data_IF_764219087736
#
_entry.id   IF_764219087736
#
_cell.length_a   1.000
_cell.length_b   1.000
_cell.length_c   1.000
_cell.angle_alpha   90.00
_cell.angle_beta   90.00
_cell.angle_gamma   90.00
#
_symmetry.space_group_name_H-M   'P 1'
#
loop_
_entity.id
_entity.type
_entity.pdbx_description
1 polymer ?
#
# COMPACT_ATOMS: atom_id res chain seq x y z
N UNK A 1 5.14 -6.54 -27.80
CA UNK A 1 5.64 -5.94 -27.03
C UNK A 1 5.16 -6.32 -25.45
N UNK A 2 3.99 -7.05 -24.84
CA UNK A 2 3.61 -7.48 -24.03
C UNK A 2 4.48 -9.35 -23.54
N UNK A 3 5.01 -9.95 -25.27
CA UNK A 3 5.51 -11.28 -24.76
C UNK A 3 6.82 -10.78 -24.86
N UNK A 4 7.81 -9.87 -24.86
CA UNK A 4 8.89 -9.46 -24.46
C UNK A 4 8.94 -8.85 -22.99
N UNK A 5 7.93 -8.34 -22.56
CA UNK A 5 8.19 -7.70 -21.40
C UNK A 5 7.83 -9.50 -20.04
N UNK A 6 7.01 -10.01 -20.47
CA UNK A 6 6.64 -11.26 -19.97
C UNK A 6 8.08 -12.17 -20.09
N UNK A 7 8.42 -12.39 -21.14
CA UNK A 7 9.81 -13.05 -21.30
C UNK A 7 10.95 -12.55 -20.78
N UNK A 8 10.84 -11.05 -20.18
CA UNK A 8 12.31 -10.40 -19.73
C UNK A 8 11.81 -10.58 -17.92
N UNK A 9 10.75 -10.43 -17.29
CA UNK A 9 10.49 -11.08 -15.91
C UNK A 9 10.79 -12.37 -15.82
N UNK A 10 10.53 -13.53 -16.87
CA UNK A 10 10.84 -14.62 -16.56
C UNK A 10 12.40 -15.12 -16.38
N UNK A 11 13.00 -14.64 -17.08
CA UNK A 11 14.32 -14.16 -16.80
C UNK A 11 15.08 -13.84 -15.78
N UNK A 12 14.49 -13.16 -15.48
CA UNK A 12 14.89 -12.02 -14.22
C UNK A 12 14.34 -12.86 -12.75
N UNK A 13 13.78 -13.84 -12.76
CA UNK A 13 12.92 -14.43 -11.91
C UNK A 13 14.10 -15.81 -11.95
N UNK A 14 14.03 -16.50 -12.81
CA UNK A 14 15.12 -17.71 -13.51
C UNK A 14 16.43 -16.69 -12.57
N UNK A 15 17.43 -15.71 -12.64
CA UNK A 15 18.11 -15.11 -12.52
C UNK A 15 18.59 -15.44 -10.75
N UNK A 16 16.97 -13.96 -10.22
CA UNK A 16 17.24 -14.11 -8.84
C UNK A 16 17.22 -15.63 -7.82
N UNK A 17 16.10 -16.46 -8.51
CA UNK A 17 16.46 -18.11 -8.13
C UNK A 17 17.73 -18.42 -8.09
N UNK A 18 18.59 -18.29 -9.11
CA UNK A 18 19.95 -19.24 -9.16
C UNK A 18 21.03 -17.92 -8.06
N UNK A 19 20.72 -17.03 -8.25
CA UNK A 19 21.58 -16.08 -7.49
C UNK A 19 21.57 -16.43 -5.85
N UNK A 20 20.05 -17.03 -5.63
CA UNK A 20 19.90 -17.24 -4.02
C UNK A 20 20.46 -18.74 -3.82
N UNK A 21 20.55 -19.72 -4.86
CA UNK A 21 20.64 -20.83 -4.54
C UNK A 21 22.64 -20.96 -4.95
N UNK A 22 23.35 -20.06 -5.39
CA UNK A 22 24.48 -20.48 -5.81
C UNK A 22 25.10 -19.24 -4.85
N UNK A 23 24.58 -18.55 -4.15
CA UNK A 23 25.57 -17.29 -2.98
C UNK A 23 24.67 -17.18 -1.82
N UNK A 24 24.09 -18.49 -1.01
CA UNK A 24 24.17 -18.05 0.08
C UNK A 24 24.03 -17.40 1.32
N UNK A 25 25.91 -16.99 1.23
CA UNK A 25 26.51 -16.58 2.28
C UNK A 25 26.98 -15.24 1.95
N UNK A 26 26.54 -14.79 0.71
CA UNK A 26 26.39 -13.22 -0.20
C UNK A 26 25.84 -12.45 0.54
N UNK A 27 26.52 -11.00 0.74
CA UNK A 27 26.09 -9.79 1.61
C UNK A 27 25.69 -9.33 1.29
N UNK A 28 24.99 -9.43 -0.47
CA UNK A 28 24.04 -9.19 -1.06
C UNK A 28 22.63 -9.68 -0.88
N UNK A 29 22.39 -10.83 -0.11
CA UNK A 29 21.57 -12.17 0.12
C UNK A 29 20.01 -11.16 0.23
N UNK A 30 20.15 -10.41 1.15
CA UNK A 30 19.05 -9.89 1.68
C UNK A 30 18.23 -9.08 0.66
N UNK A 31 19.21 -8.36 -0.08
CA UNK A 31 18.59 -7.53 -1.60
C UNK A 31 17.93 -8.91 -2.75
N UNK A 32 18.72 -10.05 -2.85
CA UNK A 32 18.32 -11.00 -3.89
C UNK A 32 17.25 -11.67 -3.44
N UNK A 33 16.16 -11.83 -1.95
CA UNK A 33 15.52 -12.12 -1.00
C UNK A 33 14.16 -10.82 -1.70
N UNK A 34 14.71 -9.35 -1.32
CA UNK A 34 13.50 -8.30 -1.42
C UNK A 34 13.58 -8.91 -3.01
N UNK A 35 13.98 -8.52 -4.04
CA UNK A 35 13.91 -8.88 -5.28
C UNK A 35 12.68 -10.05 -6.06
N UNK A 36 13.53 -11.71 -5.20
CA UNK A 36 12.82 -12.39 -5.70
C UNK A 36 11.29 -12.07 -4.60
N UNK A 37 10.82 -11.47 -3.74
CA UNK A 37 9.28 -11.44 -3.31
C UNK A 37 8.96 -10.28 -3.89
N UNK A 38 9.53 -9.06 -4.71
CA UNK A 38 8.68 -8.14 -5.34
C UNK A 38 7.76 -8.77 -6.95
N UNK A 39 9.25 -10.21 -7.58
CA UNK A 39 8.43 -10.58 -8.59
C UNK A 39 7.83 -11.58 -8.26
N UNK A 40 7.47 -12.19 -7.13
CA UNK A 40 6.56 -12.91 -6.46
C UNK A 40 5.55 -12.40 -6.28
N UNK A 41 5.33 -11.14 -5.93
CA UNK A 41 4.20 -10.09 -5.81
C UNK A 41 3.75 -9.31 -6.91
N UNK A 42 4.30 -9.16 -7.48
CA UNK A 42 4.05 -8.44 -8.97
C UNK A 42 3.75 -9.34 -10.05
N UNK A 43 4.16 -10.36 -10.56
CA UNK A 43 4.53 -11.14 -11.38
C UNK A 43 3.60 -12.61 -11.39
N UNK A 44 4.13 -13.89 -10.43
CA UNK A 44 3.63 -14.73 -10.16
C UNK A 44 2.27 -14.69 -9.20
N UNK A 45 2.39 -13.44 -8.90
CA UNK A 45 0.89 -13.05 -8.10
C UNK A 45 0.89 -13.88 -6.36
N UNK A 46 2.02 -14.42 -6.32
CA UNK A 46 2.20 -15.54 -5.46
C UNK A 46 2.07 -14.95 -3.80
N UNK A 47 1.32 -14.51 -3.03
CA UNK A 47 1.69 -13.89 -1.78
C UNK A 47 2.51 -14.83 -0.42
N UNK A 48 1.86 -16.06 -0.74
CA UNK A 48 2.87 -16.90 0.27
C UNK A 48 4.64 -16.79 0.06
N UNK A 49 4.87 -17.41 -1.24
CA UNK A 49 6.08 -16.92 -1.40
C UNK A 49 6.64 -15.56 -1.33
N UNK A 50 6.21 -14.30 -1.89
CA UNK A 50 6.48 -12.88 -1.08
C UNK A 50 6.56 -12.68 0.72
N UNK A 51 5.73 -13.16 0.98
CA UNK A 51 5.70 -12.94 2.90
C UNK A 51 6.81 -13.42 3.14
N UNK A 52 7.20 -14.98 2.42
CA UNK A 52 8.73 -15.69 2.84
C UNK A 52 10.10 -15.24 2.56
N UNK A 53 9.75 -14.73 1.54
CA UNK A 53 10.80 -13.91 0.93
C UNK A 53 10.74 -12.33 2.14
N UNK A 54 10.10 -11.65 2.12
CA UNK A 54 10.16 -10.75 2.84
C UNK A 54 11.01 -11.17 4.35
N UNK A 55 10.56 -11.72 4.87
CA UNK A 55 10.66 -12.55 6.32
C UNK A 55 12.74 -12.73 6.31
N UNK A 56 13.01 -12.68 5.02
CA UNK A 56 14.71 -13.04 4.99
C UNK A 56 15.52 -11.78 4.51
N UNK A 57 14.30 -11.21 3.99
CA UNK A 57 14.88 -9.42 4.10
C UNK A 57 15.59 -8.83 5.74
N UNK A 58 16.74 -8.20 5.73
CA UNK A 58 17.21 -7.36 7.09
C UNK A 58 16.15 -6.36 6.91
N UNK A 59 15.66 -6.57 8.30
CA UNK A 59 14.58 -5.60 9.29
C UNK A 59 15.18 -3.67 9.46
N UNK A 60 16.95 -4.33 9.11
CA UNK A 60 17.68 -2.68 9.75
C UNK A 60 18.29 -2.68 8.41
N UNK A 61 18.08 -3.25 7.23
CA UNK A 61 19.07 -2.92 6.47
C UNK A 61 18.26 -1.77 5.11
N UNK A 62 19.13 -1.57 3.95
CA UNK A 62 18.40 -0.27 3.53
C UNK A 62 16.84 -0.81 2.84
N UNK A 63 16.87 -1.48 2.79
CA UNK A 63 15.48 -2.09 2.00
C UNK A 63 14.29 -2.13 3.38
N UNK A 64 14.62 -2.03 4.72
CA UNK A 64 13.42 -2.48 5.83
C UNK A 64 12.28 -1.58 5.37
N UNK A 65 12.15 -0.49 4.81
CA UNK A 65 10.88 -0.02 4.67
C UNK A 65 10.24 -0.30 3.55
N UNK A 66 10.60 -0.70 2.32
CA UNK A 66 10.26 -1.15 1.03
C UNK A 66 9.47 -2.25 1.63
N UNK A 67 10.18 -3.30 2.45
CA UNK A 67 9.63 -4.50 3.21
C UNK A 67 8.40 -4.28 4.19
N UNK A 68 8.80 -3.12 4.44
CA UNK A 68 7.58 -3.44 5.37
C UNK A 68 5.91 -3.02 4.78
N UNK A 69 6.37 -1.80 3.54
CA UNK A 69 5.47 -1.22 2.63
C UNK A 69 4.94 -2.73 1.77
N UNK A 70 5.93 -3.41 1.20
CA UNK A 70 5.32 -4.90 0.45
C UNK A 70 4.80 -5.93 1.42
N UNK A 71 4.61 -5.99 2.56
CA UNK A 71 4.29 -6.91 2.93
C UNK A 71 2.91 -6.29 3.71
N UNK A 72 2.76 -4.83 3.69
CA UNK A 72 1.52 -3.92 3.87
C UNK A 72 0.49 -4.58 2.20
N UNK A 73 1.20 -4.12 1.53
CA UNK A 73 1.02 -4.34 0.35
C UNK A 73 0.21 -6.14 0.06
N UNK A 74 0.89 -6.70 0.67
CA UNK A 74 0.17 -8.08 0.26
C UNK A 74 -0.76 -8.81 0.90
N UNK A 75 -0.43 -8.13 2.28
CA UNK A 75 -1.43 -8.31 3.18
C UNK A 75 -2.58 -7.70 2.96
N UNK A 76 -2.68 -6.37 2.84
CA UNK A 76 -4.20 -5.67 1.87
C UNK A 76 -4.27 -6.70 0.64
N UNK A 77 -4.01 -7.19 -0.08
CA UNK A 77 -4.45 -8.01 -0.66
C UNK A 77 -5.13 -9.53 -0.78
N UNK A 78 -4.77 -9.75 0.36
CA UNK A 78 -4.84 -11.15 1.59
C UNK A 78 -6.16 -10.60 2.43
N UNK A 79 -6.24 -9.09 2.25
CA UNK A 79 -7.34 -9.16 3.47
C UNK A 79 -6.97 -9.17 4.50
N UNK A 80 -5.57 -8.95 5.09
CA UNK A 80 -5.40 -9.59 6.47
C UNK A 80 -4.99 -8.24 6.86
N UNK A 81 -6.06 -7.82 7.18
CA UNK A 81 -5.90 -6.18 8.06
C UNK A 81 -5.19 -5.82 9.11
N UNK A 82 -5.15 -7.07 10.20
CA UNK A 82 -4.05 -6.92 11.12
C UNK A 82 -3.05 -6.67 10.86
N UNK A 83 -2.21 -7.22 9.36
CA UNK A 83 -0.44 -7.59 9.42
C UNK A 83 -0.67 -5.95 8.24
N UNK A 84 -1.67 -5.88 7.81
CA UNK A 84 -1.39 -4.14 7.06
C UNK A 84 -1.45 -3.67 7.84
N UNK A 85 -2.17 -3.35 9.42
CA UNK A 85 -1.55 -2.07 10.55
C UNK A 85 -0.44 -2.09 11.20
N UNK A 86 0.00 -3.38 10.91
CA UNK A 86 1.09 -3.78 11.95
C UNK A 86 2.02 -3.14 11.22
N UNK A 87 2.37 -3.20 10.08
CA UNK A 87 3.42 -3.34 8.91
C UNK A 87 3.62 -1.83 8.89
N UNK A 88 2.39 -0.93 9.31
CA UNK A 88 2.09 0.33 8.31
C UNK A 88 2.79 0.78 9.70
N UNK A 89 2.35 1.03 10.90
CA UNK A 89 2.43 0.84 12.49
C UNK A 89 4.32 1.06 12.31
N UNK A 90 4.80 -0.12 11.93
CA UNK A 90 6.20 -0.14 12.06
C UNK A 90 7.02 0.65 10.77
N UNK A 91 6.24 1.34 9.56
CA UNK A 91 6.81 1.81 8.47
C UNK A 91 6.91 3.35 9.47
N UNK A 92 5.88 3.32 10.16
CA UNK A 92 5.56 4.96 10.45
C UNK A 92 6.69 5.24 11.70
N UNK A 93 6.62 4.56 12.41
CA UNK A 93 7.64 4.53 13.87
C UNK A 93 9.03 4.52 13.20
N UNK A 94 9.55 3.73 12.63
CA UNK A 94 10.53 3.52 12.21
C UNK A 94 11.42 4.20 11.17
N UNK A 95 10.45 4.42 10.12
CA UNK A 95 10.82 5.23 8.75
C UNK A 95 10.30 5.91 8.08
N UNK A 96 9.92 7.14 8.86
CA UNK A 96 8.73 8.41 9.20
C UNK A 96 9.03 9.36 7.92
N UNK A 97 10.24 9.35 7.34
CA UNK A 97 10.48 9.92 6.23
C UNK A 97 10.54 9.03 4.52
N UNK A 98 10.09 7.88 5.22
CA UNK A 98 9.96 6.54 4.01
C UNK A 98 9.21 7.33 2.91
N UNK A 99 9.57 7.03 1.12
CA UNK A 99 8.44 7.68 0.18
C UNK A 99 7.34 6.64 0.27
N UNK A 100 7.02 5.85 1.14
CA UNK A 100 5.90 4.79 1.08
C UNK A 100 5.29 4.80 1.95
N UNK A 101 5.00 5.84 3.12
CA UNK A 101 4.15 6.84 3.96
C UNK A 101 3.14 6.75 3.84
N UNK A 102 3.10 7.71 2.25
CA UNK A 102 2.12 8.18 2.18
C UNK A 102 0.84 7.53 1.63
N UNK A 103 1.66 6.24 0.86
CA UNK A 103 0.42 4.94 0.48
C UNK A 103 0.16 4.17 1.52
N UNK A 104 1.44 4.05 2.34
CA UNK A 104 1.23 3.03 3.92
C UNK A 104 -0.14 3.66 4.25
N UNK A 105 -0.32 5.03 4.74
CA UNK A 105 -1.24 5.65 5.33
C UNK A 105 -2.70 5.60 4.88
N UNK A 106 -2.76 5.45 3.45
CA UNK A 106 -3.65 5.13 2.71
C UNK A 106 -4.33 3.24 2.72
N UNK A 107 -3.71 2.77 2.60
CA UNK A 107 -3.79 1.24 2.75
C UNK A 107 -4.46 0.82 4.33
N UNK A 108 -3.62 1.52 5.27
CA UNK A 108 -4.32 1.72 6.67
C UNK A 108 -5.53 2.19 6.96
N UNK A 109 -5.80 3.11 6.48
CA UNK A 109 -7.13 3.51 6.47
C UNK A 109 -8.13 2.66 5.90
N UNK A 110 -8.21 2.25 4.90
CA UNK A 110 -8.74 1.00 4.27
C UNK A 110 -8.93 -0.06 4.64
N UNK A 111 -7.66 -0.82 5.15
CA UNK A 111 -8.04 -1.62 5.89
C UNK A 111 -9.05 -1.61 7.61
N UNK A 112 -8.43 -0.64 7.75
CA UNK A 112 -9.57 0.29 9.00
C UNK A 112 -10.80 -0.02 8.72
N UNK A 113 -10.97 0.82 7.83
CA UNK A 113 -12.64 1.21 7.27
C UNK A 113 -13.08 -0.60 6.43
N UNK A 114 -12.31 -1.16 6.22
CA UNK A 114 -12.59 -2.44 6.36
C UNK A 114 -13.32 -3.51 7.78
N UNK A 115 -12.27 -3.04 8.40
CA UNK A 115 -12.74 -3.84 9.87
C UNK A 115 -13.87 -3.27 10.54
N UNK A 116 -14.69 -1.76 10.13
CA UNK A 116 -15.74 -1.50 10.53
C UNK A 116 -15.41 0.20 10.80
N UNK A 117 -13.96 -0.32 11.40
CA UNK A 117 -13.41 0.59 12.70
C UNK A 117 -13.80 2.43 12.25
N UNK A 118 -14.52 3.21 11.53
CA UNK A 118 -15.08 4.20 10.99
C UNK A 118 -14.29 5.42 11.18
N UNK A 119 -14.46 5.73 12.77
CA UNK A 119 -13.82 7.04 13.54
C UNK A 119 -12.34 6.92 13.14
N UNK A 120 -11.85 5.86 13.41
CA UNK A 120 -10.14 5.33 13.17
C UNK A 120 -9.55 5.71 11.91
N UNK A 121 -10.48 5.01 11.03
CA UNK A 121 -10.26 5.23 9.65
C UNK A 121 -10.49 6.76 8.98
N UNK A 122 -11.04 7.43 9.67
CA UNK A 122 -11.45 9.00 9.54
C UNK A 122 -10.22 10.05 9.95
N UNK A 123 -9.26 9.17 11.34
CA UNK A 123 -8.22 9.95 12.23
C UNK A 123 -7.42 9.56 10.96
N UNK A 124 -6.81 8.38 10.58
CA UNK A 124 -5.78 7.97 9.53
C UNK A 124 -5.80 9.07 8.42
N UNK A 125 -6.99 8.82 7.76
CA UNK A 125 -7.17 9.70 6.70
C UNK A 125 -7.17 11.04 6.74
N UNK A 126 -7.04 11.69 8.38
CA UNK A 126 -6.89 13.36 8.70
C UNK A 126 -5.44 13.12 8.95
N UNK A 127 -4.79 12.48 9.46
CA UNK A 127 -3.39 12.43 9.51
C UNK A 127 -2.63 11.82 8.30
N UNK A 128 -3.27 11.27 7.15
CA UNK A 128 -2.19 11.15 5.79
C UNK A 128 -2.62 12.96 5.31
N UNK A 129 -3.78 13.42 5.48
CA UNK A 129 -3.43 14.51 4.74
C UNK A 129 -3.03 15.81 5.03
N UNK A 130 -2.43 15.72 6.61
CA UNK A 130 -2.14 16.41 7.49
C UNK A 130 -0.29 16.29 7.25
N UNK A 131 -0.26 15.12 6.80
CA UNK A 131 1.43 14.96 6.75
C UNK A 131 1.64 15.27 5.10
N UNK A 132 0.50 15.42 4.50
CA UNK A 132 1.06 15.13 3.01
C UNK A 132 -0.24 16.13 2.81
N UNK A 133 0.69 17.28 2.04
CA UNK A 133 -0.37 18.38 1.23
C UNK A 133 0.65 18.88 0.52
N UNK A 134 0.41 19.02 -1.04
CA UNK A 134 -0.74 18.08 -1.67
C UNK A 134 -0.04 16.85 -1.23
N UNK A 135 -1.11 15.94 -1.69
CA UNK A 135 -1.10 14.49 -1.61
C UNK A 135 -0.79 13.65 -2.95
N UNK A 136 -0.25 13.24 -3.39
CA UNK A 136 -0.19 12.49 -4.60
C UNK A 136 -1.06 12.03 -5.42
N UNK A 137 -1.91 10.98 -4.77
CA UNK A 137 -3.44 10.62 -4.90
C UNK A 137 -4.54 11.41 -4.82
N UNK A 138 -4.52 12.72 -4.37
CA UNK A 138 -5.47 12.64 -3.67
C UNK A 138 -7.24 12.67 -3.85
N UNK A 139 -7.75 11.99 -5.00
CA UNK A 139 -9.14 11.33 -5.29
C UNK A 139 -9.53 10.17 -4.51
N UNK A 140 -8.45 9.14 -4.15
CA UNK A 140 -8.98 7.79 -3.81
C UNK A 140 -8.76 8.21 -2.48
N UNK A 141 -8.16 8.85 -1.75
CA UNK A 141 -8.18 9.51 -0.16
C UNK A 141 -9.61 10.63 -0.08
N UNK A 142 -9.53 11.19 -0.67
CA UNK A 142 -11.31 11.69 -0.73
C UNK A 142 -12.27 10.55 -0.98
N UNK A 143 -12.32 9.87 -2.21
CA UNK A 143 -13.29 8.17 -1.47
C UNK A 143 -13.46 8.42 -0.66
N UNK A 144 -12.32 7.57 -0.42
CA UNK A 144 -12.71 6.59 1.07
C UNK A 144 -13.05 7.52 2.05
N UNK A 145 -12.77 8.91 2.14
CA UNK A 145 -13.48 9.74 3.35
C UNK A 145 -14.97 9.82 3.29
N UNK A 146 -15.17 9.88 2.16
CA UNK A 146 -16.87 10.25 1.65
C UNK A 146 -17.30 8.73 2.24
N UNK A 147 -16.70 7.36 1.88
CA UNK A 147 -17.49 6.14 2.48
C UNK A 147 -17.21 6.63 3.67
N UNK A 148 -16.17 6.28 4.63
CA UNK A 148 -16.27 6.04 5.82
C UNK A 148 -17.22 7.24 6.32
N UNK A 149 -17.11 8.48 5.84
CA UNK A 149 -18.51 9.57 6.40
C UNK A 149 -19.89 8.74 6.42
N UNK A 150 -20.11 8.51 5.02
CA UNK A 150 -21.30 8.16 4.70
C UNK A 150 -21.88 6.59 5.81
N UNK A 151 -20.49 5.77 5.59
CA UNK A 151 -21.21 4.63 6.89
C UNK A 151 -21.26 5.05 8.37
N UNK A 152 -20.75 6.17 8.59
CA UNK A 152 -21.10 6.80 10.22
C UNK A 152 -22.12 7.89 10.01
N UNK A 153 -23.32 7.79 8.74
CA UNK A 153 -23.87 8.46 9.08
C UNK A 153 -24.21 10.02 8.52
N UNK A 154 -22.86 10.18 8.26
CA UNK A 154 -23.03 12.03 8.43
C UNK A 154 -22.20 12.17 7.01
N UNK A 155 -23.77 12.22 6.57
CA UNK A 155 -23.95 13.00 5.17
C UNK A 155 -24.01 14.36 4.92
N UNK A 156 -24.02 15.05 5.63
CA UNK A 156 -23.55 16.69 5.56
C UNK A 156 -22.16 16.80 5.26
N UNK A 157 -21.79 16.51 5.89
CA UNK A 157 -20.11 16.19 5.74
C UNK A 157 -19.68 15.60 4.75
N UNK A 158 -19.99 14.24 4.13
CA UNK A 158 -19.82 13.97 3.10
C UNK A 158 -19.48 14.79 1.91
N UNK A 159 -21.47 15.05 1.45
CA UNK A 159 -21.35 16.11 0.81
C UNK A 159 -20.45 17.42 0.26
N UNK A 160 -20.04 18.36 1.64
CA UNK A 160 -19.24 19.03 1.93
C UNK A 160 -17.72 18.68 1.36
N UNK A 161 -17.30 18.03 1.32
CA UNK A 161 -16.25 17.02 1.37
C UNK A 161 -16.23 17.26 -0.09
N UNK A 162 -17.29 16.63 -1.32
CA UNK A 162 -17.10 16.50 -2.52
C UNK A 162 -17.70 17.69 -3.46
N UNK A 163 -18.64 18.62 -2.37
CA UNK A 163 -18.55 19.81 -3.18
C UNK A 163 -17.17 20.47 -3.42
N UNK A 164 -16.40 20.70 -2.17
CA UNK A 164 -14.80 21.63 -2.44
C UNK A 164 -14.35 20.42 -3.01
N UNK A 165 -14.17 18.92 -3.26
CA UNK A 165 -13.15 18.24 -3.85
C UNK A 165 -13.60 18.51 -5.14
N UNK A 166 -14.36 18.69 -5.51
CA UNK A 166 -14.86 18.49 -7.23
C UNK A 166 -14.68 20.10 -7.80
N UNK A 167 -14.55 21.17 -6.93
CA UNK A 167 -14.13 22.21 -7.97
C UNK A 167 -12.57 22.38 -7.70
N UNK A 168 -11.90 21.63 -7.40
CA UNK A 168 -10.26 20.98 -7.00
C UNK A 168 -9.93 20.13 -7.78
N UNK A 169 -10.31 19.14 -7.69
CA UNK A 169 -10.28 18.20 -8.55
C UNK A 169 -11.54 18.04 -9.82
N UNK A 170 -11.39 18.03 -10.94
CA UNK A 170 -12.38 17.54 -12.03
C UNK A 170 -11.95 16.06 -12.54
N UNK A 171 -12.57 15.28 -11.40
CA UNK A 171 -12.17 13.54 -11.22
C UNK A 171 -13.78 13.19 -11.81
N UNK A 172 -14.26 12.48 -12.72
CA UNK A 172 -15.87 12.07 -12.88
C UNK A 172 -15.83 11.13 -11.55
N UNK A 173 -15.24 10.72 -11.38
CA UNK A 173 -15.22 9.66 -9.81
C UNK A 173 -16.23 10.17 -9.04
N UNK A 174 -16.02 11.35 -8.52
CA UNK A 174 -16.16 12.08 -7.39
C UNK A 174 -17.71 12.57 -7.77
N UNK A 175 -17.70 12.89 -8.94
CA UNK A 175 -19.27 13.67 -9.14
C UNK A 175 -20.22 12.30 -9.19
N UNK A 176 -19.75 11.27 -9.66
CA UNK A 176 -20.40 10.61 -9.60
C UNK A 176 -20.71 9.37 -8.50
N UNK A 177 -20.05 9.77 -7.49
CA UNK A 177 -20.65 9.13 -6.11
C UNK A 177 -21.43 10.17 -5.62
N UNK A 178 -21.26 11.55 -5.78
CA UNK A 178 -22.30 12.31 -5.13
C UNK A 178 -23.69 12.45 -5.92
N UNK A 179 -23.86 11.70 -7.27
CA UNK A 179 -25.15 11.61 -7.22
C UNK A 179 -25.75 10.31 -7.37
N UNK A 180 -25.15 9.47 -6.64
CA UNK A 180 -25.45 7.82 -6.17
C UNK A 180 -25.92 8.08 -5.06
N UNK A 181 -26.02 9.26 -3.63
CA UNK A 181 -26.40 9.41 -2.47
C UNK A 181 -27.37 10.48 -1.90
#
# INVERSE_FOLDING_TARGET
MIELVSSSYQRAFMFIKQLLESYPDSERLSDYYFWYGVLQYEIEKNSMQTIMAMRQVDIDGNRADDRLFLLAKVNHDQQNWREVNLSILNLKKLYPESPYLEEGLYLQAQATFEKKQYNSALEILSELQNTFDPLKKPVRAIDLRVRVLMALQKYEQADDVLRRSITMHADFSLIKLRIKF
#
